data_IF_967568608513
#
_entry.id   IF_967568608513
#
_cell.length_a   1.000
_cell.length_b   1.000
_cell.length_c   1.000
_cell.angle_alpha   90.00
_cell.angle_beta   90.00
_cell.angle_gamma   90.00
#
_symmetry.space_group_name_H-M   'P 1'
#
loop_
_entity.id
_entity.type
_entity.pdbx_description
1 polymer ?
#
# COMPACT_ATOMS: atom_id res chain seq x y z
N UNK A 1 16.59 -23.90 20.41
CA UNK A 1 15.60 -25.03 20.72
C UNK A 1 14.80 -24.89 19.24
N UNK A 2 14.16 -25.98 18.62
CA UNK A 2 13.50 -25.69 17.16
C UNK A 2 12.11 -25.69 17.96
N UNK A 3 11.41 -24.18 17.24
CA UNK A 3 10.06 -23.63 17.15
C UNK A 3 9.30 -24.25 16.36
N UNK A 4 8.26 -24.20 15.93
CA UNK A 4 6.81 -24.55 15.41
C UNK A 4 6.14 -23.21 15.92
N UNK A 5 5.70 -22.72 14.55
CA UNK A 5 4.46 -21.68 14.43
C UNK A 5 3.15 -22.00 13.61
N UNK A 6 1.71 -22.23 13.64
CA UNK A 6 1.25 -22.56 13.15
C UNK A 6 -0.17 -21.60 12.65
N UNK A 7 -0.25 -20.98 11.36
CA UNK A 7 -1.60 -20.40 11.45
C UNK A 7 -2.89 -21.04 10.61
N UNK A 8 -3.65 -21.62 11.44
CA UNK A 8 -4.54 -22.82 11.06
C UNK A 8 -5.85 -22.20 10.54
N UNK A 9 -6.29 -22.04 9.56
CA UNK A 9 -7.55 -21.88 8.37
C UNK A 9 -8.24 -22.74 8.31
N UNK A 10 -9.86 -23.06 8.15
CA UNK A 10 -10.57 -24.05 8.22
C UNK A 10 -9.75 -24.94 6.50
N UNK A 11 -9.41 -24.23 5.62
CA UNK A 11 -8.83 -24.51 4.63
C UNK A 11 -7.32 -24.24 4.20
N UNK A 12 -6.91 -23.44 4.98
CA UNK A 12 -5.38 -23.28 4.58
C UNK A 12 -4.63 -23.72 6.04
N UNK A 13 -3.44 -24.08 6.36
CA UNK A 13 -2.56 -23.93 6.88
C UNK A 13 -1.44 -23.61 6.96
N UNK A 14 -1.05 -23.01 7.53
CA UNK A 14 0.90 -21.95 7.29
C UNK A 14 1.61 -22.23 8.67
N UNK A 15 2.90 -23.14 8.21
CA UNK A 15 3.43 -23.73 9.18
C UNK A 15 5.02 -22.99 8.77
N UNK A 16 5.46 -22.32 9.54
CA UNK A 16 6.89 -22.05 9.96
C UNK A 16 7.75 -22.56 10.96
N UNK A 17 8.70 -23.79 10.57
CA UNK A 17 9.41 -24.32 11.54
C UNK A 17 10.98 -23.61 11.45
N UNK A 18 11.63 -23.52 12.81
CA UNK A 18 12.75 -22.31 13.24
C UNK A 18 13.35 -23.04 14.20
N UNK A 19 14.29 -21.69 14.66
CA UNK A 19 14.86 -21.64 15.97
C UNK A 19 15.15 -20.48 16.82
N UNK A 20 15.00 -20.65 18.18
CA UNK A 20 15.26 -19.79 19.14
C UNK A 20 16.73 -19.39 18.86
N UNK A 21 16.70 -18.10 19.05
CA UNK A 21 18.09 -17.12 19.53
C UNK A 21 17.83 -17.15 20.59
N UNK A 22 18.82 -18.31 21.54
CA UNK A 22 18.98 -18.38 23.46
C UNK A 22 19.70 -16.76 23.76
N UNK A 23 20.03 -15.79 22.49
CA UNK A 23 21.08 -14.12 23.29
C UNK A 23 19.34 -13.49 23.36
N UNK A 24 18.48 -13.21 23.37
CA UNK A 24 17.23 -12.44 23.78
C UNK A 24 16.92 -13.24 25.42
N UNK A 25 17.27 -12.70 26.29
CA UNK A 25 16.97 -13.01 28.08
C UNK A 25 15.11 -13.05 27.83
N UNK A 26 15.23 -13.34 28.90
CA UNK A 26 13.56 -13.86 30.16
C UNK A 26 12.78 -12.76 29.89
N UNK A 27 12.66 -11.62 29.42
CA UNK A 27 12.10 -10.42 29.70
C UNK A 27 10.85 -10.31 28.48
N UNK A 28 10.11 -11.10 28.42
CA UNK A 28 8.84 -11.06 28.42
C UNK A 28 7.74 -11.75 29.04
N UNK A 29 6.43 -10.98 29.16
CA UNK A 29 5.89 -11.54 30.30
C UNK A 29 4.85 -12.50 29.68
N UNK A 30 4.56 -12.68 28.16
CA UNK A 30 4.88 -14.33 27.28
C UNK A 30 5.59 -15.13 27.23
N UNK A 31 5.09 -16.40 28.02
CA UNK A 31 6.04 -17.30 28.18
C UNK A 31 6.30 -18.13 26.72
N UNK A 32 6.06 -17.54 25.63
CA UNK A 32 6.18 -18.34 24.12
C UNK A 32 7.87 -17.77 23.43
N UNK A 33 8.55 -18.68 23.37
CA UNK A 33 9.68 -18.41 22.46
C UNK A 33 9.69 -17.51 21.10
N UNK A 34 11.05 -17.32 21.32
CA UNK A 34 10.88 -16.07 19.89
C UNK A 34 11.44 -16.79 19.04
N UNK A 35 10.97 -17.19 17.80
CA UNK A 35 11.47 -17.76 16.40
C UNK A 35 11.96 -16.65 15.25
N UNK A 36 13.48 -16.75 15.58
CA UNK A 36 14.36 -15.60 14.80
C UNK A 36 15.04 -16.27 13.84
N UNK A 37 15.25 -17.38 13.27
CA UNK A 37 15.73 -18.06 12.51
C UNK A 37 14.46 -19.37 11.81
N UNK A 38 14.34 -19.03 10.68
CA UNK A 38 13.22 -19.77 9.49
C UNK A 38 14.32 -20.70 9.27
N UNK A 39 14.25 -22.33 9.25
CA UNK A 39 13.97 -23.03 8.49
C UNK A 39 13.80 -23.63 7.48
N UNK A 40 12.29 -24.09 7.53
CA UNK A 40 11.38 -24.10 6.44
C UNK A 40 9.91 -23.72 7.16
N UNK A 41 9.20 -23.47 5.46
CA UNK A 41 8.11 -22.74 5.74
C UNK A 41 7.09 -24.08 5.14
N UNK A 42 5.98 -24.48 5.40
CA UNK A 42 5.15 -25.28 4.94
C UNK A 42 3.48 -24.57 4.13
N UNK A 43 2.92 -24.70 3.58
CA UNK A 43 1.77 -24.28 3.29
C UNK A 43 0.76 -25.09 2.74
N UNK A 44 -0.42 -25.82 3.60
CA UNK A 44 -1.48 -27.07 2.87
C UNK A 44 -2.39 -26.18 2.82
N UNK A 45 -3.50 -27.13 1.79
CA UNK A 45 -4.12 -26.72 1.91
C UNK A 45 -5.36 -27.97 1.87
N UNK A 46 -6.64 -28.09 2.47
CA UNK A 46 -7.72 -29.10 2.20
C UNK A 46 -8.06 -29.20 0.90
N UNK A 47 -7.80 -30.72 0.77
CA UNK A 47 -8.73 -31.14 -0.76
C UNK A 47 -7.43 -31.84 -1.45
N UNK A 48 -6.34 -31.32 -1.41
CA UNK A 48 -5.09 -31.35 -2.05
C UNK A 48 -3.97 -31.99 -1.17
N UNK A 49 -3.18 -33.07 -2.07
CA UNK A 49 -2.32 -33.75 -1.62
C UNK A 49 -0.87 -33.09 -1.67
N UNK A 50 -0.60 -31.74 -2.50
CA UNK A 50 0.02 -31.31 -2.62
C UNK A 50 0.57 -30.33 -1.50
N UNK A 51 1.61 -30.31 -1.21
CA UNK A 51 1.99 -28.76 -0.55
C UNK A 51 3.10 -28.17 -0.91
N UNK A 52 3.12 -26.59 -0.56
CA UNK A 52 4.02 -25.85 -0.99
C UNK A 52 4.88 -25.63 -0.01
N UNK A 53 6.58 -26.05 0.12
CA UNK A 53 7.44 -25.91 0.65
C UNK A 53 8.55 -24.63 0.49
N UNK A 54 9.04 -24.74 1.12
CA UNK A 54 10.96 -23.37 0.85
C UNK A 54 11.07 -22.80 2.27
N UNK A 55 12.08 -22.16 2.02
CA UNK A 55 12.89 -21.41 2.85
C UNK A 55 12.27 -20.15 3.13
N UNK A 56 13.13 -19.14 3.57
CA UNK A 56 12.72 -18.15 3.60
C UNK A 56 12.32 -16.93 2.46
N UNK A 57 13.15 -17.43 1.44
CA UNK A 57 12.41 -16.39 -0.10
C UNK A 57 11.62 -16.63 -0.54
N UNK A 58 10.89 -18.24 -0.42
CA UNK A 58 9.72 -19.16 -0.66
C UNK A 58 8.56 -17.91 0.50
N UNK A 59 8.89 -17.70 1.70
CA UNK A 59 7.94 -16.98 2.21
C UNK A 59 7.96 -15.67 1.71
N UNK A 60 8.94 -14.70 1.27
CA UNK A 60 9.34 -13.44 0.61
C UNK A 60 8.19 -13.58 -0.87
N UNK A 61 8.83 -14.32 -1.69
CA UNK A 61 7.82 -14.47 -2.65
C UNK A 61 6.60 -14.80 -2.39
N UNK A 62 5.86 -15.66 -1.71
CA UNK A 62 4.52 -16.22 -0.81
C UNK A 62 4.07 -14.95 -0.99
N UNK A 63 4.08 -14.00 0.31
CA UNK A 63 3.53 -13.27 0.80
C UNK A 63 3.62 -11.97 0.11
N UNK A 64 4.44 -11.47 -1.08
CA UNK A 64 4.57 -10.54 -2.32
C UNK A 64 3.88 -11.09 -3.45
N UNK A 65 2.89 -12.43 -4.14
CA UNK A 65 2.72 -12.41 -4.32
C UNK A 65 1.41 -12.63 -4.39
N UNK A 66 1.03 -13.25 -3.19
CA UNK A 66 -0.41 -13.26 -2.50
C UNK A 66 -0.90 -12.24 -2.13
N UNK A 67 -0.37 -11.10 -1.81
CA UNK A 67 -1.32 -9.96 -1.77
C UNK A 67 -0.85 -8.70 -2.75
N UNK A 68 -0.03 -8.84 -3.58
CA UNK A 68 -0.48 -8.35 -4.95
C UNK A 68 -1.40 -8.97 -5.72
N UNK A 69 -1.68 -9.89 -5.28
CA UNK A 69 -2.84 -10.67 -6.42
C UNK A 69 -4.15 -10.37 -4.97
N UNK A 70 -4.39 -10.26 -4.32
CA UNK A 70 -5.77 -10.17 -3.77
C UNK A 70 -6.03 -8.28 -3.81
N UNK A 71 -4.90 -8.00 -4.08
CA UNK A 71 -4.95 -6.22 -3.92
C UNK A 71 -5.48 -6.33 -5.36
N UNK A 72 -5.52 -6.64 -6.54
CA UNK A 72 -5.54 -6.97 -7.48
C UNK A 72 -6.82 -7.31 -7.69
N UNK A 73 -7.23 -8.37 -7.38
CA UNK A 73 -8.83 -9.07 -7.42
C UNK A 73 -10.17 -8.61 -6.85
N UNK A 74 -9.62 -7.83 -5.42
CA UNK A 74 -10.34 -7.43 -4.55
C UNK A 74 -10.74 -5.57 -4.83
N UNK A 75 -9.52 -5.13 -5.88
CA UNK A 75 -9.65 -3.67 -5.98
C UNK A 75 -10.27 -3.88 -7.31
N UNK A 76 -10.38 -4.78 -8.27
CA UNK A 76 -10.84 -4.93 -9.70
C UNK A 76 -9.39 -3.56 -10.48
N UNK A 77 -8.35 -3.53 -9.99
CA UNK A 77 -7.45 -3.20 -10.70
C UNK A 77 -6.11 -3.75 -11.30
N UNK A 78 -5.75 -3.69 -12.28
CA UNK A 78 -4.55 -4.49 -12.94
C UNK A 78 -2.92 -3.72 -11.87
N UNK A 79 -2.92 -5.23 -11.19
CA UNK A 79 -1.60 -5.33 -10.95
C UNK A 79 -0.58 -5.62 -11.57
N UNK A 80 0.63 -5.01 -12.23
CA UNK A 80 1.41 -5.86 -13.32
C UNK A 80 2.62 -6.11 -12.40
N UNK A 81 2.94 -7.73 -12.20
CA UNK A 81 3.98 -8.47 -11.33
C UNK A 81 5.02 -7.98 -12.21
N UNK A 82 6.14 -7.43 -11.98
CA UNK A 82 7.37 -7.61 -12.41
C UNK A 82 8.08 -9.00 -12.05
N UNK A 83 7.23 -9.77 -13.40
CA UNK A 83 8.30 -11.13 -13.42
C UNK A 83 9.61 -11.18 -14.12
N UNK A 84 10.16 -9.65 -14.24
CA UNK A 84 11.20 -9.87 -14.85
C UNK A 84 12.88 -10.29 -14.14
N UNK A 85 13.06 -11.15 -13.73
CA UNK A 85 14.36 -12.02 -13.74
C UNK A 85 14.87 -12.49 -12.58
N UNK A 86 13.67 -12.92 -11.72
CA UNK A 86 13.85 -13.87 -10.10
C UNK A 86 13.87 -15.36 -10.84
N UNK A 87 15.07 -15.75 -10.26
CA UNK A 87 14.97 -17.15 -10.74
C UNK A 87 14.36 -18.45 -9.44
N UNK A 88 13.61 -17.75 -8.91
CA UNK A 88 12.74 -18.31 -7.71
C UNK A 88 11.76 -16.92 -7.76
N UNK A 89 10.02 -17.81 -8.39
CA UNK A 89 9.52 -17.24 -8.26
C UNK A 89 7.99 -17.90 -8.30
N UNK A 90 6.98 -17.32 -7.00
CA UNK A 90 5.54 -17.40 -7.02
C UNK A 90 4.80 -16.67 -8.40
N UNK A 91 3.89 -17.35 -8.85
CA UNK A 91 3.01 -16.76 -9.64
C UNK A 91 1.64 -16.93 -9.08
N UNK A 92 0.14 -16.10 -8.86
CA UNK A 92 -0.89 -16.00 -9.12
C UNK A 92 -1.81 -15.64 -10.03
N UNK A 93 -2.72 -16.21 -10.77
CA UNK A 93 -3.40 -15.92 -11.70
C UNK A 93 -4.81 -16.67 -11.76
N UNK A 94 -5.74 -15.67 -11.76
CA UNK A 94 -7.41 -16.65 -12.27
C UNK A 94 -7.39 -17.10 -13.55
N UNK A 95 -8.01 -18.20 -13.19
CA UNK A 95 -7.99 -19.03 -14.62
C UNK A 95 -9.61 -18.48 -15.19
N UNK A 96 -9.40 -18.29 -16.11
CA UNK A 96 -10.66 -18.09 -17.32
C UNK A 96 -11.85 -18.55 -16.82
N UNK A 97 -13.03 -18.12 -16.95
CA UNK A 97 -14.18 -18.28 -16.84
C UNK A 97 -14.27 -19.57 -15.52
N UNK A 98 -13.68 -19.40 -14.31
CA UNK A 98 -13.56 -19.96 -13.55
C UNK A 98 -13.65 -19.19 -11.96
N UNK A 99 -13.81 -19.78 -11.05
CA UNK A 99 -13.91 -19.47 -9.90
C UNK A 99 -12.14 -19.90 -9.08
N UNK A 100 -11.41 -20.31 -9.64
CA UNK A 100 -10.70 -20.93 -9.27
C UNK A 100 -9.14 -19.82 -9.67
N UNK A 101 -8.21 -20.42 -8.84
CA UNK A 101 -6.92 -19.31 -8.50
C UNK A 101 -5.96 -20.60 -8.99
N UNK A 102 -4.79 -20.36 -9.62
CA UNK A 102 -3.87 -21.20 -10.25
C UNK A 102 -2.34 -20.62 -8.96
N UNK A 103 -2.16 -21.11 -8.31
CA UNK A 103 -0.43 -21.03 -7.52
C UNK A 103 0.53 -21.60 -7.84
N UNK A 104 1.92 -21.10 -8.47
CA UNK A 104 2.74 -21.97 -9.02
C UNK A 104 4.00 -21.54 -8.41
N UNK A 105 4.13 -22.38 -8.26
CA UNK A 105 5.87 -22.61 -7.06
C UNK A 105 7.11 -22.87 -8.20
N UNK A 106 7.61 -21.73 -8.53
CA UNK A 106 8.72 -22.41 -9.23
C UNK A 106 10.23 -22.37 -8.54
N UNK A 107 10.91 -23.10 -7.72
CA UNK A 107 12.47 -22.95 -7.29
C UNK A 107 13.74 -22.57 -8.60
N UNK A 108 14.61 -21.82 -8.21
CA UNK A 108 15.61 -21.41 -9.21
C UNK A 108 16.99 -22.80 -8.92
N UNK A 109 17.14 -23.76 -8.23
CA UNK A 109 17.77 -24.51 -7.83
C UNK A 109 17.91 -25.61 -9.49
N UNK A 110 19.19 -25.69 -10.36
CA UNK A 110 19.12 -26.08 -11.49
C UNK A 110 18.54 -27.76 -11.77
N UNK A 111 17.91 -28.36 -10.42
CA UNK A 111 17.57 -29.48 -10.75
C UNK A 111 15.90 -29.41 -11.15
N UNK A 112 15.69 -29.34 -12.73
CA UNK A 112 14.61 -28.63 -13.26
C UNK A 112 13.40 -29.17 -12.82
N UNK A 113 13.06 -29.72 -11.61
CA UNK A 113 11.92 -30.79 -11.34
C UNK A 113 10.73 -30.67 -10.42
N UNK A 114 10.85 -29.85 -9.73
CA UNK A 114 10.01 -29.61 -8.59
C UNK A 114 8.92 -28.05 -8.99
N UNK A 115 8.55 -28.07 -10.03
CA UNK A 115 7.42 -26.74 -10.09
C UNK A 115 6.11 -27.53 -9.50
N UNK A 116 5.34 -26.75 -8.55
CA UNK A 116 4.15 -26.99 -7.79
C UNK A 116 3.39 -26.06 -8.07
N UNK A 117 2.08 -26.95 -9.25
CA UNK A 117 1.20 -26.09 -9.34
C UNK A 117 -0.17 -26.18 -8.63
N UNK A 118 -0.54 -25.70 -8.11
CA UNK A 118 -1.98 -25.60 -7.04
C UNK A 118 -3.05 -25.20 -7.98
N UNK A 119 -4.35 -25.52 -8.16
CA UNK A 119 -5.55 -24.75 -7.74
C UNK A 119 -6.42 -24.40 -6.63
N UNK A 120 -6.39 -23.27 -6.06
CA UNK A 120 -7.47 -22.70 -4.88
C UNK A 120 -8.69 -22.48 -5.43
N UNK A 121 -9.69 -22.65 -4.75
CA UNK A 121 -11.08 -21.93 -4.70
C UNK A 121 -10.87 -20.52 -3.74
N UNK A 122 -11.57 -19.92 -4.51
CA UNK A 122 -11.55 -18.34 -3.22
C UNK A 122 -11.38 -18.07 -2.02
N UNK A 123 -12.05 -19.37 -1.74
CA UNK A 123 -12.06 -19.55 -0.18
C UNK A 123 -10.86 -20.17 0.93
N UNK A 124 -9.89 -21.01 -0.50
CA UNK A 124 -8.66 -21.49 -0.22
C UNK A 124 -8.12 -20.03 -0.35
N UNK A 125 -7.94 -19.54 -1.16
CA UNK A 125 -7.13 -18.11 -1.54
C UNK A 125 -7.24 -17.27 -0.48
N UNK A 126 -8.82 -16.79 0.23
CA UNK A 126 -9.19 -15.82 1.37
C UNK A 126 -8.20 -16.75 2.71
N UNK A 127 -8.24 -18.09 2.85
CA UNK A 127 -7.74 -18.34 4.11
C UNK A 127 -6.47 -18.16 3.85
N UNK A 128 -5.50 -18.03 3.10
CA UNK A 128 -4.24 -18.40 2.73
C UNK A 128 -3.92 -16.44 2.92
N UNK A 129 -4.85 -15.85 2.61
CA UNK A 129 -4.61 -14.51 2.58
C UNK A 129 -4.15 -14.12 4.22
N UNK A 130 -5.76 -14.26 4.75
CA UNK A 130 -5.47 -14.52 6.15
C UNK A 130 -4.36 -14.80 7.20
N UNK A 131 -4.12 -16.26 6.59
CA UNK A 131 -3.16 -16.86 7.34
C UNK A 131 -1.58 -16.07 7.46
N UNK A 132 -1.42 -15.35 5.98
CA UNK A 132 -0.17 -14.59 5.77
C UNK A 132 -0.42 -13.38 6.98
N UNK A 133 -1.70 -12.60 7.06
CA UNK A 133 -2.08 -11.90 7.92
C UNK A 133 -1.67 -12.16 8.93
N UNK A 134 -2.07 -13.35 9.78
CA UNK A 134 -2.21 -13.78 11.57
C UNK A 134 -0.47 -13.99 12.02
N UNK A 135 0.14 -13.99 10.43
CA UNK A 135 1.56 -14.62 10.88
C UNK A 135 2.15 -12.93 10.83
N UNK A 136 2.01 -12.00 10.13
CA UNK A 136 2.89 -10.77 10.26
C UNK A 136 1.94 -10.25 11.41
N UNK A 137 0.68 -10.56 11.50
CA UNK A 137 0.31 -9.75 13.65
C UNK A 137 0.81 -10.39 14.62
N UNK A 138 2.09 -11.60 14.13
CA UNK A 138 3.01 -12.55 15.42
C UNK A 138 4.07 -11.86 15.98
N UNK A 139 4.12 -10.73 16.39
CA UNK A 139 5.55 -10.45 16.48
C UNK A 139 6.53 -10.94 17.32
N UNK A 140 6.71 -11.97 17.41
CA UNK A 140 7.14 -13.60 17.84
C UNK A 140 7.75 -14.60 17.17
N UNK A 141 7.24 -14.43 15.84
CA UNK A 141 7.84 -15.33 14.60
C UNK A 141 8.20 -14.27 13.74
N UNK A 142 9.43 -13.96 12.90
CA UNK A 142 10.63 -13.71 12.48
C UNK A 142 10.05 -11.75 12.41
N UNK A 143 10.42 -11.35 13.58
CA UNK A 143 10.19 -10.19 14.01
C UNK A 143 11.20 -8.87 12.64
N UNK A 144 12.38 -9.74 11.93
CA UNK A 144 12.95 -8.89 11.25
C UNK A 144 12.32 -8.86 9.41
N UNK A 145 11.43 -10.00 9.90
CA UNK A 145 10.73 -10.19 8.54
C UNK A 145 9.67 -9.15 8.23
N UNK A 146 9.43 -8.51 6.84
CA UNK A 146 8.45 -6.84 6.94
C UNK A 146 8.20 -7.45 5.42
N UNK A 147 7.05 -7.05 4.98
CA UNK A 147 6.42 -7.03 3.45
C UNK A 147 6.81 -5.81 3.16
N UNK A 148 7.29 -5.01 2.04
CA UNK A 148 7.19 -4.21 1.44
C UNK A 148 5.91 -4.08 0.44
N UNK A 149 4.91 -3.87 0.75
CA UNK A 149 3.46 -3.67 0.11
C UNK A 149 4.03 -2.03 -0.18
N UNK A 150 3.57 -1.93 -1.75
CA UNK A 150 3.04 -0.90 -2.41
C UNK A 150 1.92 -0.37 -3.07
N UNK A 151 1.64 0.63 -2.31
CA UNK A 151 0.07 1.04 -2.61
C UNK A 151 -0.29 1.19 -4.45
N UNK A 152 -1.61 0.33 -5.23
CA UNK A 152 -1.50 0.55 -6.21
C UNK A 152 -1.21 2.47 -7.50
N UNK A 153 -0.87 2.08 -7.85
CA UNK A 153 -0.52 3.73 -8.66
C UNK A 153 -1.92 3.93 -9.08
N UNK A 154 -2.38 5.12 -9.05
CA UNK A 154 -3.46 5.70 -9.33
C UNK A 154 -3.51 5.92 -11.03
N UNK A 155 -2.61 5.41 -11.38
CA UNK A 155 -2.99 5.54 -12.84
C UNK A 155 -3.27 4.02 -13.49
N UNK A 156 -3.39 3.31 -13.05
CA UNK A 156 -4.01 2.28 -12.78
C UNK A 156 -5.70 1.90 -12.54
N UNK A 157 -6.19 2.91 -11.58
CA UNK A 157 -7.45 3.15 -11.26
C UNK A 157 -8.49 3.73 -12.54
N UNK A 158 -9.42 3.13 -13.18
CA UNK A 158 -10.25 3.53 -13.84
C UNK A 158 -11.19 4.91 -13.17
N UNK A 159 -10.98 6.29 -14.06
CA UNK A 159 -11.96 7.19 -13.37
C UNK A 159 -13.30 6.81 -12.48
N UNK A 160 -12.97 7.13 -11.47
CA UNK A 160 -14.21 7.46 -10.61
C UNK A 160 -15.46 7.95 -11.27
N UNK A 161 -15.52 9.00 -11.76
CA UNK A 161 -16.53 9.68 -12.62
C UNK A 161 -16.17 9.45 -13.98
N UNK A 162 -17.27 9.87 -14.99
CA UNK A 162 -17.16 10.35 -16.22
C UNK A 162 -16.66 11.37 -16.01
N UNK A 163 -15.92 11.80 -17.82
CA UNK A 163 -15.36 12.86 -17.54
C UNK A 163 -16.36 14.57 -17.89
N UNK A 164 -17.67 14.06 -18.00
CA UNK A 164 -19.05 15.26 -17.80
C UNK A 164 -19.04 15.91 -16.41
N UNK A 165 -18.55 14.55 -15.17
CA UNK A 165 -19.02 14.89 -13.88
C UNK A 165 -17.67 16.07 -13.42
N UNK A 166 -16.53 15.11 -14.14
CA UNK A 166 -15.29 15.99 -13.44
C UNK A 166 -14.48 17.37 -14.29
N UNK A 167 -15.56 17.20 -15.44
CA UNK A 167 -15.43 18.56 -15.78
C UNK A 167 -16.29 20.01 -15.07
N UNK A 168 -17.51 19.79 -13.95
CA UNK A 168 -18.11 20.49 -13.71
C UNK A 168 -17.85 21.47 -12.73
N UNK A 169 -16.70 21.29 -12.21
CA UNK A 169 -16.02 22.56 -11.39
C UNK A 169 -15.21 23.20 -12.48
N UNK A 170 -14.59 23.04 -13.31
CA UNK A 170 -14.17 23.55 -14.47
C UNK A 170 -14.92 24.47 -15.50
N UNK A 171 -15.71 23.66 -15.46
CA UNK A 171 -16.75 24.98 -16.39
C UNK A 171 -17.67 26.08 -15.40
N UNK A 172 -17.87 25.97 -14.00
CA UNK A 172 -18.05 26.79 -13.29
C UNK A 172 -17.14 27.83 -12.89
N UNK A 173 -15.86 27.31 -12.97
CA UNK A 173 -14.85 28.47 -12.66
C UNK A 173 -14.75 29.07 -14.14
N UNK A 174 -14.46 28.59 -15.17
CA UNK A 174 -14.62 29.52 -16.27
C UNK A 174 -15.29 30.29 -16.85
N UNK A 175 -16.99 29.66 -16.76
CA UNK A 175 -18.01 30.60 -16.57
C UNK A 175 -17.78 31.56 -15.26
N UNK A 176 -17.57 32.04 -14.59
CA UNK A 176 -17.12 32.84 -13.24
C UNK A 176 -16.46 33.68 -13.70
N UNK A 177 -15.34 33.31 -14.17
CA UNK A 177 -14.29 33.96 -14.74
C UNK A 177 -14.62 35.04 -15.58
N UNK A 178 -15.26 34.51 -16.84
CA UNK A 178 -16.06 35.01 -18.05
C UNK A 178 -16.82 36.57 -17.99
N UNK A 179 -17.54 35.80 -16.93
CA UNK A 179 -19.14 36.41 -16.41
C UNK A 179 -18.26 38.16 -15.34
N UNK A 180 -17.14 37.69 -14.68
CA UNK A 180 -16.77 38.86 -13.87
C UNK A 180 -16.22 39.47 -14.84
N UNK A 181 -15.77 38.97 -15.97
CA UNK A 181 -14.40 39.86 -17.10
C UNK A 181 -15.75 40.72 -17.78
N UNK A 182 -16.30 40.36 -18.10
CA UNK A 182 -17.99 40.86 -18.54
C UNK A 182 -18.53 41.68 -17.99
N UNK A 183 -18.20 41.80 -16.86
CA UNK A 183 -19.07 42.90 -15.68
C UNK A 183 -18.16 43.99 -15.87
N UNK A 184 -16.72 43.87 -15.20
CA UNK A 184 -15.59 44.89 -15.27
C UNK A 184 -15.24 45.21 -16.58
N UNK A 185 -15.94 44.70 -17.70
CA UNK A 185 -15.77 45.32 -19.01
C UNK A 185 -16.69 46.72 -19.19
N UNK A 186 -18.07 46.52 -18.56
CA UNK A 186 -18.95 47.17 -18.41
C UNK A 186 -19.27 48.25 -17.10
N UNK A 187 -17.95 48.41 -16.35
CA UNK A 187 -17.67 49.43 -15.04
C UNK A 187 -17.12 50.37 -15.70
N UNK A 188 -17.03 51.70 -15.17
CA UNK A 188 -16.18 52.78 -15.66
C UNK A 188 -15.14 52.68 -14.82
N UNK A 189 -13.90 52.84 -15.76
CA UNK A 189 -12.92 53.18 -15.30
C UNK A 189 -12.85 54.51 -13.91
N UNK A 190 -12.14 54.26 -13.05
CA UNK A 190 -12.72 54.92 -11.93
C UNK A 190 -11.35 56.23 -11.91
N UNK A 191 -11.99 57.35 -12.33
CA UNK A 191 -11.03 58.65 -12.03
C UNK A 191 -10.25 58.65 -11.05
N UNK A 192 -9.15 58.90 -11.17
CA UNK A 192 -8.07 58.97 -10.29
C UNK A 192 -7.71 60.59 -9.58
N UNK A 193 -8.32 61.05 -8.99
CA UNK A 193 -8.15 62.45 -8.32
C UNK A 193 -6.50 62.36 -7.72
N UNK A 194 -6.09 63.56 -7.78
CA UNK A 194 -4.67 63.56 -7.46
C UNK A 194 -4.93 64.07 -6.09
N UNK A 195 -4.30 63.80 -5.09
CA UNK A 195 -4.16 63.95 -3.52
C UNK A 195 -4.51 65.55 -3.84
N UNK A 196 -5.12 66.20 -3.71
CA UNK A 196 -5.09 67.75 -2.69
C UNK A 196 -3.95 68.16 -2.11
N UNK A 197 -3.46 69.04 -2.79
CA UNK A 197 -2.12 70.04 -2.27
C UNK A 197 -1.86 70.39 -0.81
N UNK A 198 -1.40 70.39 0.06
CA UNK A 198 -1.76 70.64 1.18
C UNK A 198 -1.36 71.55 1.63
N UNK A 199 -2.37 72.23 2.60
CA UNK A 199 -2.41 73.69 3.00
C UNK A 199 -0.91 73.71 3.54
N UNK A 200 0.08 74.86 2.76
CA UNK A 200 1.23 75.49 3.40
C UNK A 200 1.37 75.49 5.31
N UNK A 201 2.13 74.71 5.71
CA UNK A 201 2.11 74.62 7.46
C UNK A 201 2.23 76.28 7.91
N UNK A 202 1.35 76.94 8.46
CA UNK A 202 2.01 78.16 9.43
C UNK A 202 2.46 78.46 10.24
N UNK A 203 4.05 78.77 9.89
CA UNK A 203 5.08 78.99 11.09
C UNK A 203 4.30 79.64 12.22
N UNK A 204 4.52 78.81 13.17
CA UNK A 204 4.02 79.10 14.51
C UNK A 204 5.20 80.04 15.07
N UNK A 205 5.49 81.31 14.90
CA UNK A 205 6.55 81.95 15.56
C UNK A 205 6.16 81.96 16.96
N UNK A 206 6.83 81.05 17.88
CA UNK A 206 7.15 81.13 19.31
C UNK A 206 7.59 82.81 19.77
N UNK A 207 6.63 83.18 20.43
CA UNK A 207 6.85 84.49 21.19
C UNK A 207 7.59 84.16 22.31
N UNK A 208 8.97 84.50 22.87
CA UNK A 208 9.49 84.32 24.10
C UNK A 208 8.90 85.06 24.99
N UNK A 209 8.98 84.42 26.42
CA UNK A 209 7.99 85.01 27.12
C UNK A 209 9.84 85.03 28.29
N UNK A 210 9.68 86.33 28.28
CA UNK A 210 10.84 87.02 29.22
C UNK A 210 10.04 87.32 31.03
N UNK A 211 10.98 86.56 31.62
CA UNK A 211 10.41 86.97 32.93
C UNK A 211 11.33 88.11 33.96
N UNK A 212 10.67 89.00 34.58
CA UNK A 212 11.40 90.37 34.94
C UNK A 212 12.03 91.05 34.53
#
# INVERSE_FOLDING_TARGET
MNIKRQYSLPNCTLILEGLSDNFTGNDSQDNRPLLSILVNVECRFVGTSQTLQGGRTFLENLANAVSAYAQEYLSGIPHPQDTQGNEDFISLEKIEDTDLHRLKWQPSTQMNQFCVELELNTVQLFDLVESLDQFFADSRTLPDFSLQLHPISRRYRPPDEPLRQRAVPATLGIGSVALMSLILFFFPIPEIREPEPKPPETSTKTIPKNNF
#
